data_IF_116833892444
#
_entry.id   IF_116833892444
#
_cell.length_a   1.000
_cell.length_b   1.000
_cell.length_c   1.000
_cell.angle_alpha   90.00
_cell.angle_beta   90.00
_cell.angle_gamma   90.00
#
_symmetry.space_group_name_H-M   'P 1'
#
loop_
_entity.id
_entity.type
_entity.pdbx_description
1 polymer ?
#
# COMPACT_ATOMS: atom_id res chain seq x y z
N UNK A 1 -9.65 9.84 -17.77
CA UNK A 1 -9.22 8.92 -17.99
C UNK A 1 -9.90 7.81 -17.40
N UNK A 2 -10.28 8.19 -15.94
CA UNK A 2 -11.27 7.26 -15.45
C UNK A 2 -12.65 7.00 -15.57
N UNK A 3 -13.05 8.02 -15.61
CA UNK A 3 -14.67 8.07 -16.28
C UNK A 3 -15.05 7.22 -17.59
N UNK A 4 -14.20 6.96 -18.21
CA UNK A 4 -13.64 6.76 -20.17
C UNK A 4 -13.94 5.30 -19.74
N UNK A 5 -13.03 5.01 -18.91
CA UNK A 5 -13.48 3.69 -18.71
C UNK A 5 -14.13 2.74 -17.85
N UNK A 6 -15.02 3.09 -17.00
CA UNK A 6 -16.09 3.30 -15.82
C UNK A 6 -17.50 3.05 -17.40
N UNK A 7 -17.83 4.19 -17.92
CA UNK A 7 -18.38 3.66 -19.40
C UNK A 7 -18.16 2.94 -19.97
N UNK A 8 -17.46 2.36 -20.80
CA UNK A 8 -17.25 0.93 -21.82
C UNK A 8 -17.12 -0.17 -20.65
N UNK A 9 -16.90 -0.12 -19.69
CA UNK A 9 -16.79 -1.57 -18.86
C UNK A 9 -18.20 -1.39 -17.63
N UNK A 10 -18.71 -0.69 -17.74
CA UNK A 10 -19.87 -0.32 -16.61
C UNK A 10 -20.17 -1.73 -15.52
N UNK A 11 -20.85 -2.77 -16.70
CA UNK A 11 -21.59 -3.58 -16.16
C UNK A 11 -20.53 -4.90 -15.71
N UNK A 12 -19.22 -4.72 -16.26
CA UNK A 12 -18.32 -5.18 -15.15
C UNK A 12 -17.62 -4.56 -14.06
N UNK A 13 -17.38 -3.49 -13.83
CA UNK A 13 -16.88 -2.60 -12.85
C UNK A 13 -18.49 -2.92 -11.53
N UNK A 14 -19.30 -2.90 -11.88
CA UNK A 14 -20.53 -3.20 -11.23
C UNK A 14 -20.77 -4.61 -10.54
N UNK A 15 -20.06 -5.39 -11.59
CA UNK A 15 -19.91 -6.84 -11.05
C UNK A 15 -18.76 -7.13 -10.21
N UNK A 16 -17.66 -6.28 -10.67
CA UNK A 16 -16.35 -6.64 -9.73
C UNK A 16 -16.51 -5.79 -8.24
N UNK A 17 -17.35 -4.83 -8.44
CA UNK A 17 -17.88 -4.22 -7.25
C UNK A 17 -19.07 -4.79 -6.09
N UNK A 18 -20.10 -4.99 -6.63
CA UNK A 18 -20.94 -5.53 -5.53
C UNK A 18 -20.82 -7.29 -5.55
N UNK A 19 -20.42 -8.08 -6.92
CA UNK A 19 -20.25 -9.28 -6.36
C UNK A 19 -19.12 -10.00 -6.22
N UNK A 20 -17.96 -9.53 -6.30
CA UNK A 20 -16.83 -9.66 -6.12
C UNK A 20 -16.70 -9.25 -4.85
N UNK A 21 -16.94 -7.68 -4.46
CA UNK A 21 -16.15 -7.09 -3.59
C UNK A 21 -15.35 -7.20 -3.51
N UNK A 22 -14.55 -6.39 -4.60
CA UNK A 22 -13.21 -5.57 -4.66
C UNK A 22 -12.97 -4.13 -4.77
N UNK A 23 -12.05 -4.17 -3.73
CA UNK A 23 -11.38 -2.78 -3.50
C UNK A 23 -11.57 -1.90 -4.84
N UNK A 24 -11.54 -0.63 -4.91
CA UNK A 24 -11.36 0.43 -5.74
C UNK A 24 -10.38 0.44 -6.59
N UNK A 25 -9.33 0.30 -5.71
CA UNK A 25 -7.59 0.30 -6.41
C UNK A 25 -7.71 -1.18 -7.51
N UNK A 26 -7.93 -2.32 -6.54
CA UNK A 26 -8.11 -3.67 -7.80
C UNK A 26 -9.31 -3.40 -9.18
N UNK A 27 -10.34 -2.88 -8.90
CA UNK A 27 -11.27 -2.74 -10.42
C UNK A 27 -10.55 -1.79 -10.95
N UNK A 28 -10.01 -0.69 -10.45
CA UNK A 28 -9.37 0.43 -11.53
C UNK A 28 -8.34 -0.43 -12.08
N UNK A 29 -7.25 -0.76 -11.21
CA UNK A 29 -6.71 -2.21 -12.36
C UNK A 29 -6.67 -3.02 -13.21
N UNK A 30 -7.99 -3.46 -12.49
CA UNK A 30 -8.58 -4.47 -13.74
C UNK A 30 -9.14 -3.72 -15.02
N UNK A 31 -9.98 -2.83 -14.83
CA UNK A 31 -10.01 -1.62 -15.65
C UNK A 31 -9.22 -1.23 -16.50
N UNK A 32 -8.12 -0.76 -16.31
CA UNK A 32 -7.18 -0.32 -16.87
C UNK A 32 -6.59 -1.51 -17.66
N UNK A 33 -6.28 -2.45 -17.24
CA UNK A 33 -6.11 -3.83 -17.93
C UNK A 33 -6.67 -4.44 -18.78
N UNK A 34 -7.91 -4.34 -19.15
CA UNK A 34 -8.63 -4.26 -19.82
C UNK A 34 -9.16 -3.43 -21.22
N UNK A 35 -8.65 -2.30 -20.75
CA UNK A 35 -8.45 -1.45 -21.51
C UNK A 35 -7.26 -0.89 -22.71
N UNK A 36 -5.92 -1.74 -22.15
CA UNK A 36 -5.01 -1.95 -22.60
C UNK A 36 -5.17 -2.99 -23.75
N UNK A 37 -5.61 -4.04 -23.13
CA UNK A 37 -5.96 -5.00 -23.95
C UNK A 37 -6.74 -4.96 -25.41
N UNK A 38 -8.06 -3.49 -24.74
CA UNK A 38 -8.83 -3.06 -25.76
C UNK A 38 -7.86 -2.58 -26.81
N UNK A 39 -7.11 -1.33 -26.42
CA UNK A 39 -6.23 -0.55 -27.31
C UNK A 39 -5.34 -1.50 -27.96
N UNK A 40 -4.79 -2.41 -27.53
CA UNK A 40 -3.92 -3.68 -28.18
C UNK A 40 -4.63 -3.75 -29.86
N UNK A 41 -5.85 -4.74 -29.67
CA UNK A 41 -7.16 -5.16 -30.56
C UNK A 41 -6.91 -4.17 -31.29
N UNK A 42 -7.22 -3.12 -31.26
CA UNK A 42 -7.28 -1.45 -32.27
C UNK A 42 -6.92 -1.38 -33.13
N UNK A 43 -5.58 -1.50 -32.85
CA UNK A 43 -4.52 -1.63 -33.00
C UNK A 43 -3.52 -2.19 -34.30
N UNK A 44 -4.47 -3.62 -34.07
CA UNK A 44 -3.90 -4.98 -34.56
C UNK A 44 -4.28 -5.14 -36.20
N UNK A 45 -5.13 -3.93 -36.73
CA UNK A 45 -6.55 -3.56 -38.05
C UNK A 45 -7.15 -4.65 -38.20
N UNK A 46 -7.43 -5.78 -37.68
CA UNK A 46 -8.39 -6.14 -38.05
C UNK A 46 -10.14 -5.53 -37.05
N UNK A 47 -11.08 -4.93 -37.79
CA UNK A 47 -12.14 -4.11 -37.52
C UNK A 47 -13.18 -5.46 -37.05
N UNK A 48 -13.22 -6.79 -37.10
CA UNK A 48 -13.83 -7.21 -36.65
C UNK A 48 -13.56 -8.25 -35.29
N UNK A 49 -12.53 -7.69 -34.98
CA UNK A 49 -11.78 -8.74 -33.30
C UNK A 49 -12.49 -7.55 -32.74
N UNK A 50 -13.07 -7.97 -31.33
CA UNK A 50 -13.72 -7.14 -30.33
C UNK A 50 -13.37 -8.07 -28.99
N UNK A 51 -13.63 -7.84 -27.82
CA UNK A 51 -13.25 -8.38 -26.47
C UNK A 51 -14.10 -9.60 -26.48
N UNK A 52 -15.42 -9.78 -27.03
CA UNK A 52 -16.59 -11.00 -27.19
C UNK A 52 -16.18 -11.94 -28.28
N UNK A 53 -14.80 -11.34 -29.02
CA UNK A 53 -14.85 -12.76 -30.10
C UNK A 53 -13.20 -12.89 -30.04
N UNK A 54 -12.16 -12.49 -29.12
CA UNK A 54 -11.11 -13.28 -28.85
C UNK A 54 -10.66 -14.08 -28.74
N UNK A 55 -10.15 -14.94 -29.54
CA UNK A 55 -9.29 -16.13 -29.34
C UNK A 55 -8.39 -16.14 -28.84
N UNK A 56 -8.19 -17.49 -27.71
CA UNK A 56 -6.76 -18.17 -26.87
C UNK A 56 -5.50 -17.15 -27.84
N UNK A 57 -5.52 -17.41 -29.11
CA UNK A 57 -4.56 -17.11 -29.68
C UNK A 57 -4.54 -15.96 -29.42
N UNK A 58 -5.30 -14.66 -30.15
CA UNK A 58 -4.98 -13.47 -29.76
C UNK A 58 -4.65 -13.15 -28.44
N UNK A 59 -4.74 -13.38 -27.22
CA UNK A 59 -4.46 -13.59 -25.65
C UNK A 59 -3.14 -13.61 -26.00
N UNK A 60 -2.83 -14.87 -26.31
CA UNK A 60 -1.42 -15.60 -26.25
C UNK A 60 -0.29 -14.49 -27.27
N UNK A 61 -0.64 -13.92 -28.14
CA UNK A 61 0.25 -12.69 -28.86
C UNK A 61 0.01 -11.48 -28.09
N UNK A 62 -0.96 -11.22 -27.54
CA UNK A 62 -0.84 -10.14 -26.67
C UNK A 62 0.33 -10.02 -25.35
N UNK A 63 -0.16 -11.20 -24.92
CA UNK A 63 0.94 -11.84 -23.47
C UNK A 63 2.60 -11.91 -24.24
N UNK A 64 2.56 -12.26 -25.39
CA UNK A 64 3.78 -11.93 -25.62
C UNK A 64 4.70 -10.95 -26.30
N UNK A 65 3.36 -9.89 -26.58
CA UNK A 65 4.05 -8.59 -26.90
C UNK A 65 4.35 -7.73 -25.69
N UNK A 66 3.52 -7.86 -24.12
CA UNK A 66 3.76 -7.44 -23.36
C UNK A 66 5.14 -7.89 -22.36
N UNK A 67 5.64 -9.04 -22.67
CA UNK A 67 6.98 -9.79 -22.39
C UNK A 67 7.88 -9.08 -23.47
N UNK A 68 7.74 -8.81 -24.74
CA UNK A 68 8.98 -8.42 -26.04
C UNK A 68 8.82 -6.66 -25.13
N UNK A 69 8.17 -5.83 -24.46
CA UNK A 69 8.03 -4.41 -24.17
C UNK A 69 8.64 -4.41 -22.59
N UNK A 70 9.23 -5.67 -21.85
CA UNK A 70 9.65 -5.86 -20.93
C UNK A 70 8.83 -5.48 -19.76
N UNK A 71 7.83 -5.69 -20.10
CA UNK A 71 6.88 -5.69 -18.78
C UNK A 71 7.31 -7.01 -17.72
N UNK A 72 6.94 -6.14 -16.81
CA UNK A 72 7.20 -7.35 -15.37
C UNK A 72 6.51 -8.67 -15.19
N UNK A 73 6.97 -10.15 -14.80
CA UNK A 73 6.15 -10.90 -14.66
C UNK A 73 5.03 -11.13 -13.91
N UNK A 74 4.80 -10.01 -12.63
CA UNK A 74 4.12 -9.81 -11.91
C UNK A 74 2.97 -8.82 -12.75
N UNK A 75 2.96 -7.99 -13.57
CA UNK A 75 2.20 -7.29 -14.06
C UNK A 75 1.73 -7.71 -15.32
N UNK A 76 2.06 -8.74 -15.80
CA UNK A 76 1.64 -9.81 -16.54
C UNK A 76 0.42 -10.75 -16.10
N UNK A 77 1.37 -11.60 -14.78
CA UNK A 77 0.17 -12.15 -14.02
C UNK A 77 -1.39 -11.56 -13.44
N UNK A 78 -1.28 -9.92 -13.29
CA UNK A 78 -2.09 -9.21 -12.47
C UNK A 78 -3.16 -9.29 -13.95
N UNK A 79 -2.40 -8.97 -15.39
CA UNK A 79 -3.18 -8.51 -16.43
C UNK A 79 -3.69 -10.06 -16.54
N UNK A 80 -3.49 -11.15 -16.58
CA UNK A 80 -4.18 -12.27 -17.04
C UNK A 80 -5.00 -12.54 -16.05
N UNK A 81 -4.67 -12.34 -14.65
CA UNK A 81 -6.13 -12.35 -13.24
C UNK A 81 -6.95 -11.50 -14.34
N UNK A 82 -6.64 -9.99 -14.50
CA UNK A 82 -8.37 -9.54 -14.54
C UNK A 82 -8.77 -9.77 -16.18
N UNK A 83 -8.19 -10.29 -16.99
CA UNK A 83 -8.65 -11.16 -18.26
C UNK A 83 -9.31 -12.41 -17.70
N UNK A 84 -9.47 -13.18 -17.18
CA UNK A 84 -9.43 -14.78 -16.48
C UNK A 84 -11.12 -13.97 -15.81
N UNK A 85 -10.81 -12.77 -15.33
CA UNK A 85 -11.78 -12.48 -14.21
C UNK A 85 -13.02 -11.81 -15.84
N UNK A 86 -12.72 -11.15 -16.42
CA UNK A 86 -13.38 -10.41 -17.56
C UNK A 86 -13.89 -11.75 -18.23
N UNK A 87 -13.46 -12.41 -18.53
CA UNK A 87 -14.29 -13.45 -19.29
C UNK A 87 -15.01 -14.47 -18.63
N UNK A 88 -14.70 -14.79 -17.29
CA UNK A 88 -15.91 -15.15 -16.95
C UNK A 88 -17.08 -14.57 -16.16
N UNK A 89 -16.65 -13.42 -16.26
CA UNK A 89 -18.22 -11.98 -16.20
C UNK A 89 -18.61 -12.50 -17.54
N UNK A 90 -18.30 -12.41 -18.86
CA UNK A 90 -18.87 -12.36 -20.08
C UNK A 90 -19.77 -13.99 -20.05
N UNK A 91 -19.08 -14.81 -19.91
CA UNK A 91 -19.89 -16.39 -19.91
C UNK A 91 -21.32 -16.48 -18.35
N UNK A 92 -21.25 -15.39 -17.87
CA UNK A 92 -21.94 -15.82 -16.34
C UNK A 92 -23.14 -14.66 -16.79
N UNK A 93 -23.19 -13.80 -18.01
CA UNK A 93 -24.19 -12.57 -18.35
C UNK A 93 -24.31 -13.61 -20.02
N UNK A 94 -24.33 -14.90 -20.10
CA UNK A 94 -24.28 -15.24 -21.55
C UNK A 94 -24.09 -14.39 -22.80
N UNK A 95 -22.67 -13.67 -22.82
CA UNK A 95 -22.27 -12.69 -23.77
C UNK A 95 -21.58 -13.28 -24.75
N UNK A 96 -20.72 -14.14 -24.12
CA UNK A 96 -19.81 -15.68 -25.20
C UNK A 96 -19.95 -16.85 -24.38
N UNK A 97 -19.88 -17.67 -25.16
CA UNK A 97 -19.99 -19.18 -25.08
C UNK A 97 -18.52 -19.94 -24.53
N UNK A 98 -18.03 -19.93 -25.18
CA UNK A 98 -16.17 -20.21 -25.25
C UNK A 98 -15.34 -19.18 -24.17
N UNK A 99 -14.92 -19.74 -23.22
CA UNK A 99 -14.06 -18.68 -22.37
C UNK A 99 -12.44 -18.92 -23.01
N UNK A 100 -11.79 -17.63 -23.54
CA UNK A 100 -10.16 -17.87 -24.32
C UNK A 100 -9.62 -17.81 -23.74
N UNK A 101 -9.94 -17.78 -22.26
CA UNK A 101 -8.84 -17.44 -21.04
C UNK A 101 -9.16 -19.33 -20.05
N UNK A 102 -9.23 -19.96 -20.86
CA UNK A 102 -9.46 -21.20 -20.32
C UNK A 102 -8.01 -22.07 -19.92
N UNK A 103 -7.24 -22.12 -21.07
CA UNK A 103 -5.72 -22.70 -21.00
C UNK A 103 -4.57 -21.88 -21.00
N UNK A 104 -4.97 -20.03 -20.62
CA UNK A 104 -3.44 -19.44 -19.97
C UNK A 104 -3.42 -19.74 -18.68
N UNK A 105 -2.38 -20.43 -18.89
CA UNK A 105 -1.37 -20.51 -17.36
C UNK A 105 -1.37 -19.11 -16.85
N UNK A 106 -1.20 -18.89 -15.72
CA UNK A 106 -0.72 -17.77 -15.05
C UNK A 106 0.81 -18.05 -14.59
N UNK A 107 1.52 -17.36 -15.30
CA UNK A 107 3.37 -17.51 -15.23
C UNK A 107 2.83 -17.71 -13.05
N UNK A 108 4.07 -18.68 -12.63
CA UNK A 108 4.16 -19.28 -11.11
C UNK A 108 5.43 -17.94 -11.47
N UNK A 109 5.24 -16.92 -10.19
CA UNK A 109 6.22 -16.40 -9.56
C UNK A 109 7.26 -16.55 -8.41
N UNK A 110 8.26 -16.69 -8.92
CA UNK A 110 9.60 -16.67 -8.33
C UNK A 110 9.31 -16.13 -7.07
N UNK A 111 8.92 -16.44 -5.60
CA UNK A 111 9.04 -15.78 -4.55
C UNK A 111 10.41 -15.37 -4.29
N UNK A 112 10.33 -13.96 -4.60
CA UNK A 112 11.74 -13.54 -3.48
C UNK A 112 11.80 -13.56 -2.77
N UNK A 113 12.34 -14.44 -1.55
CA UNK A 113 12.78 -13.57 -0.50
C UNK A 113 12.37 -12.02 -0.12
N UNK A 114 11.55 -11.63 0.99
CA UNK A 114 11.27 -10.03 1.16
C UNK A 114 12.44 -9.85 1.55
N UNK A 115 12.83 -8.13 0.87
CA UNK A 115 14.25 -7.79 1.33
C UNK A 115 13.91 -7.08 2.76
N UNK A 116 14.69 -6.86 3.89
CA UNK A 116 14.93 -6.13 5.13
C UNK A 116 16.22 -5.70 5.47
N UNK A 117 15.59 -4.31 5.92
CA UNK A 117 16.32 -3.66 6.31
C UNK A 117 17.09 -3.97 7.37
N UNK A 118 18.28 -4.42 7.88
CA UNK A 118 19.17 -4.82 9.15
C UNK A 118 18.58 -3.53 10.22
N UNK A 119 18.72 -3.67 10.87
CA UNK A 119 18.50 -2.70 12.08
C UNK A 119 19.57 -1.68 12.39
N UNK A 120 20.76 -2.05 11.87
CA UNK A 120 21.74 -0.31 12.01
C UNK A 120 21.01 0.45 10.51
N UNK A 121 20.85 -0.49 9.06
CA UNK A 121 20.02 0.23 7.90
C UNK A 121 19.18 1.49 8.50
N UNK A 122 18.35 0.53 9.48
CA UNK A 122 16.69 1.10 9.79
C UNK A 122 17.51 2.69 10.71
N UNK A 123 18.04 2.86 11.88
CA UNK A 123 18.51 3.56 12.50
C UNK A 123 19.45 4.78 11.45
N UNK A 124 20.64 4.17 10.88
CA UNK A 124 21.00 5.12 10.04
C UNK A 124 20.14 6.26 9.28
N UNK A 125 19.00 5.41 8.61
CA UNK A 125 18.28 5.69 7.79
C UNK A 125 17.14 6.93 8.83
N UNK A 126 17.03 6.88 9.61
CA UNK A 126 16.58 7.32 10.84
C UNK A 126 17.18 8.95 11.59
N UNK A 127 18.70 8.43 11.04
CA UNK A 127 19.22 9.56 11.25
C UNK A 127 19.85 10.72 10.75
N UNK A 128 18.55 11.39 10.34
CA UNK A 128 18.27 12.90 9.62
C UNK A 128 18.78 14.23 10.31
N UNK A 129 19.67 15.17 9.36
CA UNK A 129 20.00 16.15 10.21
C UNK A 129 18.88 17.35 10.26
N UNK A 130 18.43 17.80 11.75
CA UNK A 130 16.85 18.42 11.74
C UNK A 130 17.45 19.60 11.44
N UNK A 131 17.49 20.22 10.36
CA UNK A 131 17.94 21.33 9.91
C UNK A 131 16.69 22.45 9.05
N UNK A 132 15.82 21.47 9.07
CA UNK A 132 14.28 22.53 8.17
C UNK A 132 13.08 21.68 8.68
N UNK A 133 12.16 22.76 8.47
CA UNK A 133 10.71 22.38 8.78
C UNK A 133 10.16 20.55 8.43
N UNK A 134 10.87 20.67 6.78
CA UNK A 134 10.35 19.23 6.25
C UNK A 134 11.25 18.00 7.02
N UNK A 135 12.61 18.19 7.05
CA UNK A 135 13.81 17.13 8.12
C UNK A 135 12.74 16.66 9.17
N UNK A 136 12.00 17.36 10.31
CA UNK A 136 11.66 17.62 11.15
C UNK A 136 10.36 16.56 11.19
N UNK A 137 9.26 16.74 9.89
CA UNK A 137 8.46 16.25 9.22
C UNK A 137 8.51 14.73 8.55
N UNK A 138 9.79 14.91 8.05
CA UNK A 138 10.65 13.25 7.30
C UNK A 138 10.89 12.74 8.43
N UNK A 139 11.30 12.80 9.41
CA UNK A 139 11.75 12.49 10.61
C UNK A 139 10.60 11.72 11.76
N UNK A 140 9.78 12.75 11.69
CA UNK A 140 8.49 12.41 12.57
C UNK A 140 7.46 11.21 11.58
N UNK A 141 7.73 11.05 10.48
CA UNK A 141 7.24 10.56 9.77
C UNK A 141 7.70 8.71 8.96
N UNK A 142 9.30 9.17 9.78
CA UNK A 142 10.06 7.41 9.31
C UNK A 142 9.91 6.82 10.51
N UNK A 143 9.80 7.80 11.84
CA UNK A 143 9.62 7.20 13.24
C UNK A 143 8.66 6.36 13.43
N UNK A 144 7.89 7.04 13.02
CA UNK A 144 6.02 6.95 13.51
C UNK A 144 6.05 5.45 12.75
N UNK A 145 6.41 5.51 10.83
CA UNK A 145 5.91 4.09 9.99
C UNK A 145 6.79 3.01 10.73
N UNK A 146 8.39 3.14 11.26
CA UNK A 146 9.20 2.46 11.98
C UNK A 146 8.47 1.81 13.35
N UNK A 147 7.98 2.58 13.91
CA UNK A 147 7.70 2.21 15.65
C UNK A 147 5.77 1.45 15.43
N UNK A 148 5.47 1.98 14.13
CA UNK A 148 4.23 1.56 14.52
C UNK A 148 3.70 0.48 13.15
N UNK A 149 4.25 -0.03 12.39
CA UNK A 149 4.51 -0.93 10.88
C UNK A 149 3.30 -0.59 10.22
N UNK A 150 2.80 0.69 9.96
CA UNK A 150 1.76 1.23 9.35
C UNK A 150 1.79 1.55 7.82
N UNK A 151 1.31 1.17 6.82
CA UNK A 151 1.30 0.90 5.22
C UNK A 151 1.44 2.65 5.01
N UNK A 152 2.41 2.90 4.30
CA UNK A 152 2.01 4.06 3.29
C UNK A 152 0.59 5.35 3.22
N UNK A 153 -0.34 4.12 3.01
CA UNK A 153 -1.81 5.19 2.52
C UNK A 153 -2.20 4.98 4.21
N UNK A 154 -1.90 4.34 5.36
CA UNK A 154 -2.55 4.85 6.25
C UNK A 154 -1.53 6.08 7.03
N UNK A 155 -0.20 6.09 6.95
CA UNK A 155 0.49 7.17 6.88
C UNK A 155 -0.04 8.29 6.84
N UNK A 156 0.18 8.36 4.93
CA UNK A 156 -0.38 9.57 4.49
C UNK A 156 -1.52 10.61 4.87
N UNK A 157 -2.30 9.69 4.94
CA UNK A 157 -3.50 9.87 5.29
C UNK A 157 -4.24 10.00 7.03
N UNK A 158 -3.66 10.00 7.95
CA UNK A 158 -3.51 10.16 9.65
C UNK A 158 -4.22 11.43 9.40
N UNK A 159 -4.79 11.84 10.10
CA UNK A 159 -5.22 13.30 10.97
C UNK A 159 -5.08 13.51 12.11
N UNK A 160 -5.30 14.44 12.31
CA UNK A 160 -4.77 15.10 13.79
C UNK A 160 -5.56 14.72 14.97
N UNK A 161 -6.59 14.35 14.25
CA UNK A 161 -8.02 13.84 15.41
C UNK A 161 -7.36 11.83 15.73
N UNK A 162 -6.24 11.54 14.87
CA UNK A 162 -6.18 10.18 14.79
C UNK A 162 -5.03 10.11 15.63
N UNK A 163 -4.39 11.13 16.34
CA UNK A 163 -3.28 11.18 17.31
C UNK A 163 -3.36 11.57 18.93
N UNK A 164 -3.44 10.52 19.43
CA UNK A 164 -3.47 11.15 20.93
C UNK A 164 -2.15 10.86 21.25
N UNK A 165 -1.66 12.19 21.67
CA UNK A 165 0.03 12.46 22.62
C UNK A 165 0.03 12.27 23.69
N UNK A 166 -1.11 11.96 24.43
CA UNK A 166 -0.76 12.38 25.90
C UNK A 166 -0.40 10.37 26.27
N UNK A 167 -1.31 9.73 25.58
CA UNK A 167 -1.71 8.23 25.77
C UNK A 167 -0.55 7.41 24.94
N UNK A 168 0.43 8.07 24.00
CA UNK A 168 1.35 7.45 22.96
C UNK A 168 0.80 6.68 22.17
N UNK A 169 -0.74 6.91 21.42
CA UNK A 169 -1.43 6.04 20.56
C UNK A 169 -1.81 6.73 19.30
N UNK A 170 -2.17 5.91 17.63
CA UNK A 170 -2.43 6.34 16.83
C UNK A 170 -3.75 5.43 16.47
N UNK A 171 -4.63 6.01 15.38
CA UNK A 171 -5.68 5.72 15.24
C UNK A 171 -5.75 5.51 13.80
N UNK A 172 -5.84 4.15 13.10
CA UNK A 172 -5.80 3.92 11.76
C UNK A 172 -7.32 2.79 11.23
N UNK A 173 -7.18 3.47 10.07
CA UNK A 173 -8.37 2.32 9.06
C UNK A 173 -7.77 1.70 8.43
N UNK A 174 -7.78 0.44 8.59
CA UNK A 174 -6.87 -0.60 7.70
C UNK A 174 -8.05 -0.76 6.30
N UNK A 175 -7.49 -1.88 5.92
CA UNK A 175 -8.32 -2.93 4.68
C UNK A 175 -9.66 -3.35 5.31
N UNK A 176 -10.91 -2.97 4.55
CA UNK A 176 -12.15 -3.08 4.89
C UNK A 176 -12.69 -2.02 6.04
N UNK A 177 -12.27 -1.27 6.38
CA UNK A 177 -12.32 0.25 7.22
C UNK A 177 -12.54 -0.36 8.40
N UNK A 178 -11.65 -1.26 8.45
CA UNK A 178 -11.73 -1.47 10.25
C UNK A 178 -10.89 -0.86 10.90
N UNK A 179 -10.90 -0.29 11.98
CA UNK A 179 -9.94 0.37 12.81
C UNK A 179 -9.02 -0.46 13.57
N UNK A 180 -8.01 0.02 13.55
CA UNK A 180 -7.23 -0.47 15.07
C UNK A 180 -6.62 1.08 15.23
N UNK A 181 -5.90 1.03 16.87
CA UNK A 181 -5.55 1.49 17.88
C UNK A 181 -3.99 0.93 17.55
N UNK A 182 -2.86 1.19 17.51
CA UNK A 182 -1.57 1.02 17.76
C UNK A 182 -0.75 1.90 18.49
N UNK A 183 0.09 1.63 19.76
CA UNK A 183 1.26 2.19 20.43
C UNK A 183 2.03 2.95 19.91
N UNK A 184 2.51 3.95 20.37
CA UNK A 184 3.87 4.44 20.09
C UNK A 184 4.99 4.77 20.59
N UNK A 185 6.13 3.80 20.49
CA UNK A 185 7.10 4.05 21.26
C UNK A 185 7.35 5.78 21.63
N UNK A 186 8.12 5.83 22.71
CA UNK A 186 7.95 7.23 23.00
C UNK A 186 9.49 8.12 22.42
N UNK A 187 10.12 7.33 22.20
CA UNK A 187 10.67 8.14 21.40
C UNK A 187 10.07 8.55 20.02
N UNK A 188 9.45 7.51 18.94
CA UNK A 188 8.50 8.31 17.58
C UNK A 188 7.81 9.48 18.24
N UNK A 189 7.26 9.16 19.33
CA UNK A 189 6.29 10.37 20.18
C UNK A 189 6.83 11.46 20.30
N UNK A 190 8.00 11.58 20.71
CA UNK A 190 8.90 13.00 20.86
C UNK A 190 8.92 13.41 19.46
N UNK A 191 9.32 12.83 18.52
CA UNK A 191 9.59 13.56 16.92
C UNK A 191 8.14 13.95 16.35
N UNK A 192 7.24 13.54 16.62
CA UNK A 192 5.83 13.96 17.01
C UNK A 192 5.23 14.76 17.44
N UNK A 193 5.72 15.10 18.50
CA UNK A 193 5.21 16.10 19.10
C UNK A 193 5.76 17.67 18.98
N UNK A 194 7.51 17.16 18.02
CA UNK A 194 8.60 17.97 18.20
C UNK A 194 7.32 18.64 17.11
N UNK A 195 7.57 18.16 15.75
CA UNK A 195 6.80 18.51 14.15
C UNK A 195 5.58 18.71 14.77
N UNK A 196 4.60 18.78 15.38
CA UNK A 196 3.09 18.94 15.90
C UNK A 196 3.14 19.99 15.88
N UNK A 197 3.60 20.55 16.94
CA UNK A 197 3.82 21.93 17.73
C UNK A 197 4.71 22.77 17.46
N UNK A 198 6.17 22.69 16.43
CA UNK A 198 6.70 23.52 16.54
C UNK A 198 6.84 23.92 14.82
N UNK A 199 7.39 22.48 14.21
CA UNK A 199 7.38 22.76 12.40
C UNK A 199 5.67 22.50 11.78
N UNK A 200 5.06 21.95 11.72
CA UNK A 200 4.01 21.97 11.23
C UNK A 200 3.12 22.87 11.20
N UNK A 201 3.07 23.89 11.57
CA UNK A 201 2.40 25.05 11.74
C UNK A 201 3.02 26.15 10.30
N UNK A 202 4.28 25.75 10.30
CA UNK A 202 5.10 26.90 8.77
C UNK A 202 4.20 25.79 7.63
N UNK A 203 3.82 24.79 7.60
CA UNK A 203 3.01 24.44 6.31
C UNK A 203 1.96 24.92 6.15
N UNK A 204 0.80 24.86 7.08
CA UNK A 204 -0.70 25.68 6.97
C UNK A 204 -0.81 26.83 6.60
N UNK A 205 -1.44 26.89 4.90
CA UNK A 205 -1.72 27.60 3.90
C UNK A 205 -3.09 27.87 4.69
N UNK A 206 -3.52 28.99 3.85
CA UNK A 206 -4.58 29.83 3.88
C UNK A 206 -6.13 28.48 4.09
N UNK A 207 -6.04 26.84 3.86
CA UNK A 207 -7.23 26.29 4.57
C UNK A 207 -6.15 25.43 4.95
N UNK A 208 -6.87 25.41 6.47
CA UNK A 208 -6.30 24.31 7.63
C UNK A 208 -6.64 22.73 7.29
N UNK A 209 -5.01 22.28 7.00
CA UNK A 209 -5.71 21.11 6.48
C UNK A 209 -5.71 20.20 7.93
N UNK A 210 -6.69 19.43 7.73
CA UNK A 210 -7.09 18.00 9.06
C UNK A 210 -5.48 17.23 8.69
N UNK A 211 -4.89 16.98 7.50
CA UNK A 211 -4.10 15.63 7.82
C UNK A 211 -2.97 16.21 8.51
N UNK A 212 -2.37 15.35 8.99
CA UNK A 212 -1.10 15.27 10.59
C UNK A 212 -0.06 15.75 9.05
N UNK A 213 0.79 14.82 8.38
CA UNK A 213 1.44 15.37 7.83
C UNK A 213 1.21 15.82 6.48
N UNK A 214 1.74 17.40 6.03
CA UNK A 214 1.87 18.32 5.03
C UNK A 214 2.79 18.25 4.24
N UNK A 215 2.71 18.34 2.95
CA UNK A 215 3.82 19.03 1.91
C UNK A 215 3.72 20.77 2.13
N UNK A 216 5.30 21.01 1.12
CA UNK A 216 5.14 22.36 0.92
C UNK A 216 4.40 23.51 0.91
N UNK A 217 2.89 23.00 0.39
CA UNK A 217 1.83 23.49 -0.41
C UNK A 217 0.81 23.48 0.83
N UNK A 218 0.86 22.82 1.95
CA UNK A 218 -0.09 23.16 2.80
C UNK A 218 -1.43 21.55 2.71
N UNK A 219 -1.17 20.99 1.91
CA UNK A 219 -1.56 19.94 1.22
C UNK A 219 -1.39 18.62 2.25
N UNK A 220 -2.27 17.46 2.13
CA UNK A 220 -2.27 16.10 2.38
C UNK A 220 -0.03 15.53 1.74
N UNK A 221 0.42 14.91 2.08
CA UNK A 221 1.42 14.30 1.30
C UNK A 221 1.25 13.30 0.60
N UNK A 222 1.90 13.38 0.03
CA UNK A 222 1.71 12.28 -1.21
C UNK A 222 2.70 10.83 -1.06
N UNK A 223 2.08 9.40 -1.98
CA UNK A 223 2.65 7.97 -1.42
C UNK A 223 4.42 8.65 -2.32
N UNK A 224 4.41 9.04 -3.59
CA UNK A 224 5.40 9.69 -4.39
C UNK A 224 6.40 10.48 -3.69
N UNK A 225 5.73 11.61 -3.12
CA UNK A 225 6.72 12.35 -2.30
C UNK A 225 7.41 11.53 -1.24
N UNK A 226 6.73 11.39 -0.38
CA UNK A 226 7.28 10.22 0.53
C UNK A 226 8.25 9.33 -0.15
N UNK A 227 8.12 8.32 -0.89
CA UNK A 227 9.10 7.73 -1.79
C UNK A 227 10.23 8.25 -2.32
N UNK A 228 10.00 9.21 -2.77
CA UNK A 228 11.16 9.99 -3.20
C UNK A 228 12.13 10.92 -2.05
N UNK A 229 11.42 11.02 -0.49
CA UNK A 229 12.16 11.13 0.46
C UNK A 229 13.17 10.09 0.98
N UNK A 230 12.42 8.88 1.06
CA UNK A 230 13.28 7.84 1.31
C UNK A 230 14.16 7.53 0.42
N UNK A 231 14.35 7.68 -0.75
CA UNK A 231 14.90 7.03 -1.44
C UNK A 231 16.38 7.91 -1.74
N UNK A 232 15.90 9.29 -1.63
CA UNK A 232 17.10 10.44 -1.21
C UNK A 232 17.93 10.55 -0.16
N UNK A 233 17.26 9.80 1.17
CA UNK A 233 17.32 9.69 2.25
C UNK A 233 18.53 8.05 2.17
N UNK A 234 18.41 7.10 1.63
CA UNK A 234 18.74 6.27 1.18
C UNK A 234 20.21 6.50 0.49
N UNK A 235 20.12 7.11 -0.35
CA UNK A 235 21.29 7.46 -1.23
C UNK A 235 22.23 8.29 0.08
N UNK A 236 21.95 9.35 0.58
CA UNK A 236 23.16 10.25 1.44
C UNK A 236 23.17 9.21 2.41
N UNK A 237 22.88 8.42 2.39
CA UNK A 237 23.41 7.65 4.18
C UNK A 237 23.82 5.91 3.36
N UNK A 238 24.07 6.25 1.95
CA UNK A 238 24.82 5.23 1.27
C UNK A 238 24.56 3.72 1.53
N UNK A 239 22.89 3.73 2.17
CA UNK A 239 22.35 2.49 2.19
C UNK A 239 22.16 1.83 0.81
N UNK A 240 22.51 0.57 0.73
CA UNK A 240 23.25 -0.25 -0.34
C UNK A 240 21.46 -1.42 -0.82
N UNK A 241 20.83 -1.74 0.24
CA UNK A 241 19.72 -2.15 0.29
C UNK A 241 19.01 -1.56 -0.45
N UNK A 242 18.61 -2.13 -1.55
CA UNK A 242 16.78 -1.51 -2.16
C UNK A 242 15.76 -2.03 -1.36
N UNK A 243 14.84 -0.38 -1.22
CA UNK A 243 13.64 -0.50 -0.19
C UNK A 243 13.12 0.25 -0.86
N UNK A 244 12.20 0.06 0.40
CA UNK A 244 10.66 0.81 -0.30
C UNK A 244 9.82 1.06 1.14
N UNK A 245 8.73 1.74 1.08
CA UNK A 245 7.64 1.96 2.05
C UNK A 245 7.84 1.13 3.02
N UNK A 246 7.22 -0.14 2.21
CA UNK A 246 6.48 -1.43 2.64
C UNK A 246 7.69 -2.43 2.98
N UNK A 247 8.94 -2.69 2.57
CA UNK A 247 10.28 -2.71 3.25
C UNK A 247 10.38 -2.58 4.58
N UNK A 248 10.43 -0.83 5.17
CA UNK A 248 10.30 -0.37 6.22
C UNK A 248 9.68 -0.99 7.15
N UNK A 249 8.05 -1.37 6.64
CA UNK A 249 6.88 -1.58 7.57
C UNK A 249 7.09 -3.38 7.71
N UNK A 250 7.99 -4.52 6.93
CA UNK A 250 8.23 -5.43 6.91
C UNK A 250 9.66 -5.65 7.52
N UNK A 251 10.16 -4.59 7.49
CA UNK A 251 11.53 -5.11 8.50
C UNK A 251 10.71 -5.04 10.12
N UNK A 252 9.88 -3.46 10.58
CA UNK A 252 9.44 -3.36 11.54
C UNK A 252 8.84 -5.10 12.00
N UNK A 253 7.92 -5.69 10.91
CA UNK A 253 7.55 -7.15 11.65
C UNK A 253 8.50 -8.09 12.15
N UNK A 254 9.64 -8.13 10.97
CA UNK A 254 10.82 -9.33 11.11
C UNK A 254 11.36 -8.70 12.28
N UNK A 255 12.12 -7.46 12.93
CA UNK A 255 12.65 -7.21 14.31
C UNK A 255 11.93 -7.38 15.75
N UNK A 256 10.41 -7.05 15.24
CA UNK A 256 9.18 -7.47 16.28
C UNK A 256 9.76 -8.79 16.96
N UNK A 257 9.51 -10.08 15.71
CA UNK A 257 9.99 -11.15 15.78
C UNK A 257 11.03 -11.75 15.93
N UNK A 258 12.47 -10.99 16.03
CA UNK A 258 13.38 -11.48 16.41
C UNK A 258 13.92 -10.78 18.21
N UNK A 259 13.13 -9.72 18.39
CA UNK A 259 12.86 -9.35 19.45
C UNK A 259 11.95 -10.31 20.33
N UNK A 260 11.21 -11.22 19.82
CA UNK A 260 10.53 -12.29 20.53
C UNK A 260 9.10 -12.00 20.70
N UNK A 261 8.27 -11.11 20.12
CA UNK A 261 6.86 -10.74 20.24
C UNK A 261 6.67 -11.90 19.39
N UNK A 262 5.34 -12.25 19.42
CA UNK A 262 4.35 -13.24 19.08
C UNK A 262 3.68 -13.09 17.90
N UNK A 263 3.42 -14.12 17.01
CA UNK A 263 3.28 -13.57 15.16
C UNK A 263 1.63 -12.68 15.47
N UNK A 264 0.80 -13.43 16.75
CA UNK A 264 -0.61 -12.95 16.60
C UNK A 264 -0.34 -11.61 16.92
N UNK A 265 0.16 -11.01 17.84
CA UNK A 265 0.37 -9.25 18.14
C UNK A 265 0.73 -8.44 17.08
N UNK A 266 1.78 -9.28 16.47
CA UNK A 266 2.45 -8.94 14.71
C UNK A 266 1.39 -8.80 13.93
N UNK A 267 0.71 -9.63 13.86
CA UNK A 267 -0.67 -9.52 12.92
C UNK A 267 -1.70 -8.49 13.10
N UNK A 268 -1.73 -8.34 14.61
CA UNK A 268 -3.02 -7.44 15.12
C UNK A 268 -2.45 -5.83 14.99
N UNK A 269 -1.38 -5.44 15.47
CA UNK A 269 -0.51 -4.47 14.93
C UNK A 269 -0.84 -3.81 13.53
N UNK A 270 0.15 -4.95 12.17
CA UNK A 270 -0.01 -4.79 11.11
C UNK A 270 -1.59 -5.00 10.72
N UNK A 271 -2.81 -5.00 11.21
CA UNK A 271 -3.51 -5.28 10.55
C UNK A 271 -4.06 -6.10 9.22
N UNK A 272 -3.33 -7.46 9.81
CA UNK A 272 -3.66 -9.10 8.88
C UNK A 272 -5.05 -9.42 9.22
N UNK A 273 -6.00 -9.09 7.61
CA UNK A 273 -7.39 -9.52 7.67
C UNK A 273 -8.30 -10.57 8.36
N UNK A 274 -7.62 -11.34 9.02
CA UNK A 274 -7.67 -12.96 9.64
C UNK A 274 -8.40 -12.86 10.94
N UNK A 275 -8.21 -12.02 12.15
CA UNK A 275 -8.46 -12.13 13.23
C UNK A 275 -9.50 -10.96 13.41
N UNK A 276 -10.44 -10.61 14.43
CA UNK A 276 -11.71 -9.87 14.55
C UNK A 276 -11.47 -8.83 15.97
N UNK A 277 -10.38 -7.71 15.18
CA UNK A 277 -9.83 -6.94 16.22
C UNK A 277 -10.31 -5.86 17.06
N UNK A 278 -11.62 -5.98 16.93
CA UNK A 278 -12.53 -4.40 17.65
C UNK A 278 -12.46 -5.61 19.20
N UNK A 279 -12.89 -6.48 19.17
CA UNK A 279 -12.75 -7.12 20.59
C UNK A 279 -11.76 -7.20 21.71
N UNK A 280 -10.51 -7.59 21.18
CA UNK A 280 -8.90 -7.43 21.72
C UNK A 280 -9.22 -6.61 22.38
N UNK A 281 -9.04 -4.99 21.70
CA UNK A 281 -8.58 -4.02 22.68
C UNK A 281 -9.41 -3.86 23.53
N UNK A 282 -10.52 -4.01 23.81
CA UNK A 282 -11.59 -3.82 24.94
C UNK A 282 -10.85 -4.86 25.97
N UNK A 283 -10.29 -6.07 26.35
CA UNK A 283 -9.86 -6.41 27.15
C UNK A 283 -8.46 -6.51 27.62
N UNK A 284 -7.47 -6.17 26.09
CA UNK A 284 -6.27 -5.85 26.40
C UNK A 284 -5.88 -4.39 27.22
N UNK A 285 -5.63 -4.28 28.70
CA UNK A 285 -5.24 -3.30 29.26
C UNK A 285 -3.97 -2.81 28.13
N UNK A 286 -4.19 -1.60 27.86
CA UNK A 286 -3.08 -0.21 27.09
C UNK A 286 -1.81 -0.54 27.66
N UNK A 287 -1.82 -0.99 28.91
CA UNK A 287 -0.35 -1.31 29.80
C UNK A 287 0.19 -2.63 29.16
N UNK A 288 -0.32 -3.25 28.82
CA UNK A 288 0.20 -4.62 27.98
C UNK A 288 0.42 -4.73 27.14
N UNK A 289 -0.46 -3.43 26.19
CA UNK A 289 0.00 -3.77 24.84
C UNK A 289 1.78 -2.98 24.84
N UNK A 290 1.74 -1.54 25.71
CA UNK A 290 2.39 -1.21 25.98
C UNK A 290 3.63 -1.75 26.28
N UNK A 291 3.36 -2.66 27.17
CA UNK A 291 4.59 -3.06 28.29
C UNK A 291 5.63 -4.69 26.82
N UNK A 292 4.48 -5.05 26.27
CA UNK A 292 4.93 -5.65 25.15
C UNK A 292 5.60 -4.90 24.14
N UNK A 293 5.09 -3.94 23.72
CA UNK A 293 5.57 -2.98 22.90
C UNK A 293 7.29 -2.73 23.37
N UNK A 294 7.23 -2.04 24.51
CA UNK A 294 8.36 -1.35 24.93
C UNK A 294 9.55 -2.53 24.94
N UNK A 295 9.26 -3.69 25.91
CA UNK A 295 9.63 -5.04 25.69
C UNK A 295 10.44 -5.31 24.51
N UNK A 296 9.94 -4.99 23.46
CA UNK A 296 10.50 -5.75 21.86
C UNK A 296 10.69 -5.40 21.02
N UNK A 297 10.53 -3.77 21.28
CA UNK A 297 11.07 -2.74 20.16
C UNK A 297 12.21 -1.81 20.44
N UNK A 298 13.52 -1.87 19.75
CA UNK A 298 14.38 -1.66 20.37
C UNK A 298 14.71 -0.39 20.63
N UNK A 299 14.23 0.53 19.96
CA UNK A 299 14.16 2.36 20.36
C UNK A 299 12.86 2.63 20.86
N UNK A 300 12.31 2.00 22.20
CA UNK A 300 11.42 2.40 22.99
C UNK A 300 11.68 3.05 23.97
#
# INVERSE_FOLDING_TARGET
MKEKYELIFKDFYNYLLFDKNYSLNTINSYLTDMYDLLMFIDKSSNQEITLHNLSENDIRDYIKDLSKHNMSERSISRKISAFKTYYKFLIIINKIKNNPMEFIIIPKQNKTLPTVLSIEEVLTLLDIPLNTPGDYRNKAMLELMYATGLRISELINLKMSNIDLELNLVKTIGKGSKERIIPVGDYATEYLKEYIYNYRPSFIRKNNSEYLFLNRSGNKMSRQMFFKIIQKLALEKNIKTKFSPHTLRHSFATHMLEYGADLRTIQELLGHSNISTTQIYTHLSTDKLRENYDNFHSNA
#
